data_IF_576188760586
#
_entry.id   IF_576188760586
#
_cell.length_a   1.000
_cell.length_b   1.000
_cell.length_c   1.000
_cell.angle_alpha   90.00
_cell.angle_beta   90.00
_cell.angle_gamma   90.00
#
_symmetry.space_group_name_H-M   'P 1'
#
loop_
_entity.id
_entity.type
_entity.pdbx_description
1 polymer ?
#
# COMPACT_ATOMS: atom_id res chain seq x y z
N UNK A 1 -54.21 -48.19 -56.39
CA UNK A 1 -54.69 -49.37 -55.15
C UNK A 1 -53.27 -48.88 -54.38
N UNK A 2 -53.64 -48.48 -53.06
CA UNK A 2 -52.93 -47.82 -51.98
C UNK A 2 -52.52 -47.61 -52.37
N UNK A 3 -52.64 -45.96 -51.27
CA UNK A 3 -51.95 -45.85 -49.96
C UNK A 3 -51.62 -46.44 -48.76
N UNK A 4 -50.68 -45.99 -48.40
CA UNK A 4 -50.29 -45.63 -46.79
C UNK A 4 -49.34 -45.69 -46.44
N UNK A 5 -48.94 -44.10 -45.36
CA UNK A 5 -48.22 -43.83 -44.53
C UNK A 5 -46.23 -44.02 -44.21
N UNK A 6 -45.89 -42.99 -44.60
CA UNK A 6 -44.62 -42.63 -43.67
C UNK A 6 -45.04 -40.83 -43.45
N UNK A 7 -45.74 -40.70 -42.48
CA UNK A 7 -45.28 -39.60 -41.12
C UNK A 7 -45.08 -39.96 -40.43
N UNK A 8 -44.13 -39.79 -39.41
CA UNK A 8 -43.96 -39.49 -38.19
C UNK A 8 -41.92 -40.01 -37.83
N UNK A 9 -41.34 -39.44 -38.31
CA UNK A 9 -40.19 -38.52 -37.42
C UNK A 9 -39.55 -37.70 -37.76
N UNK A 10 -40.30 -36.86 -37.33
CA UNK A 10 -39.44 -35.07 -37.23
C UNK A 10 -40.26 -34.62 -36.23
N UNK A 11 -39.71 -35.13 -34.72
CA UNK A 11 -40.15 -34.33 -33.54
C UNK A 11 -39.84 -34.84 -32.23
N UNK A 12 -38.42 -34.34 -32.79
CA UNK A 12 -37.55 -34.68 -31.39
C UNK A 12 -36.12 -34.00 -31.13
N UNK A 13 -35.65 -33.37 -31.72
CA UNK A 13 -34.29 -32.84 -32.06
C UNK A 13 -34.51 -31.11 -31.70
N UNK A 14 -35.56 -30.66 -31.21
CA UNK A 14 -35.54 -28.95 -30.61
C UNK A 14 -35.70 -28.86 -28.84
N UNK A 15 -34.82 -29.13 -28.44
CA UNK A 15 -34.78 -29.08 -26.94
C UNK A 15 -33.54 -29.52 -26.41
N UNK A 16 -32.08 -28.55 -26.55
CA UNK A 16 -31.00 -28.30 -25.55
C UNK A 16 -30.03 -27.42 -26.27
N UNK A 17 -30.17 -26.70 -26.81
CA UNK A 17 -29.77 -25.20 -26.90
C UNK A 17 -30.31 -24.56 -25.49
N UNK A 18 -30.38 -24.69 -24.27
CA UNK A 18 -30.29 -23.94 -23.35
C UNK A 18 -28.71 -22.89 -23.40
N UNK A 19 -29.14 -22.11 -24.46
CA UNK A 19 -28.73 -20.79 -23.76
C UNK A 19 -27.71 -20.49 -22.88
N UNK A 20 -26.64 -20.40 -22.40
CA UNK A 20 -25.81 -19.67 -21.55
C UNK A 20 -26.19 -18.49 -21.85
N UNK A 21 -27.31 -18.22 -21.26
CA UNK A 21 -27.42 -16.63 -21.04
C UNK A 21 -25.81 -15.91 -19.96
N UNK A 22 -25.33 -15.31 -20.91
CA UNK A 22 -24.18 -14.87 -20.65
C UNK A 22 -24.60 -13.74 -19.52
N UNK A 23 -24.55 -13.54 -17.33
CA UNK A 23 -25.11 -12.73 -17.35
C UNK A 23 -24.34 -11.17 -17.42
N UNK A 24 -23.13 -11.53 -17.75
CA UNK A 24 -22.40 -9.96 -18.20
C UNK A 24 -20.36 -10.42 -18.10
N UNK A 25 -19.94 -9.38 -18.36
CA UNK A 25 -18.61 -9.21 -18.97
C UNK A 25 -18.27 -8.45 -17.87
N UNK A 26 -17.59 -8.48 -17.12
CA UNK A 26 -17.02 -7.74 -15.60
C UNK A 26 -15.69 -7.47 -16.28
N UNK A 27 -14.85 -6.37 -16.21
CA UNK A 27 -14.17 -5.39 -16.62
C UNK A 27 -13.79 -5.18 -15.40
N UNK A 28 -11.78 -5.47 -14.76
CA UNK A 28 -11.39 -5.52 -13.74
C UNK A 28 -10.01 -4.80 -14.21
N UNK A 29 -9.76 -3.64 -13.71
CA UNK A 29 -8.40 -3.28 -13.58
C UNK A 29 -7.21 -3.60 -12.32
N UNK A 30 -6.84 -4.13 -12.74
CA UNK A 30 -5.64 -4.17 -11.21
C UNK A 30 -4.48 -4.60 -11.92
N UNK A 31 -3.40 -3.78 -11.05
CA UNK A 31 -2.02 -2.83 -11.43
C UNK A 31 -1.00 -4.63 -11.62
N UNK A 32 0.52 -4.40 -12.72
CA UNK A 32 0.94 -5.80 -12.99
C UNK A 32 1.80 -6.34 -11.73
N UNK A 33 2.27 -5.91 -10.53
CA UNK A 33 2.32 -6.73 -9.64
C UNK A 33 1.47 -7.86 -9.04
N UNK A 34 0.22 -7.57 -9.66
CA UNK A 34 -1.14 -8.65 -9.27
C UNK A 34 -1.27 -9.38 -10.61
N UNK A 35 -0.83 -9.37 -11.39
CA UNK A 35 -1.32 -9.83 -12.49
C UNK A 35 -1.16 -11.80 -12.53
N UNK A 36 -0.30 -12.29 -12.42
CA UNK A 36 -0.60 -14.04 -12.53
C UNK A 36 -1.37 -14.10 -10.82
N UNK A 37 -1.17 -13.43 -10.33
CA UNK A 37 -2.49 -13.87 -8.91
C UNK A 37 -3.57 -13.62 -9.50
N UNK A 38 -4.34 -12.20 -10.25
CA UNK A 38 -5.52 -11.98 -10.73
C UNK A 38 -5.72 -12.88 -11.87
N UNK A 39 -5.27 -13.53 -12.65
CA UNK A 39 -5.24 -14.24 -13.80
C UNK A 39 -5.90 -15.61 -13.02
N UNK A 40 -4.71 -16.65 -12.15
CA UNK A 40 -5.44 -17.57 -11.37
C UNK A 40 -7.05 -17.43 -10.72
N UNK A 41 -7.06 -16.22 -10.08
CA UNK A 41 -8.42 -16.01 -9.03
C UNK A 41 -9.28 -16.24 -10.50
N UNK A 42 -9.18 -15.38 -11.31
CA UNK A 42 -10.61 -15.24 -12.82
C UNK A 42 -10.85 -16.74 -13.14
N UNK A 43 -9.58 -17.85 -13.25
CA UNK A 43 -9.95 -18.86 -13.82
C UNK A 43 -10.72 -19.67 -12.71
N UNK A 44 -10.35 -19.44 -11.86
CA UNK A 44 -11.21 -20.40 -9.90
C UNK A 44 -12.75 -19.84 -10.12
N UNK A 45 -12.57 -18.05 -10.41
CA UNK A 45 -13.97 -17.69 -10.15
C UNK A 45 -15.15 -18.59 -11.38
N UNK A 46 -14.41 -17.80 -13.00
CA UNK A 46 -15.43 -18.26 -14.03
C UNK A 46 -15.39 -19.89 -13.96
N UNK A 47 -15.06 -21.03 -13.21
CA UNK A 47 -14.86 -21.99 -13.39
C UNK A 47 -16.24 -22.45 -12.26
N UNK A 48 -16.40 -21.51 -11.40
CA UNK A 48 -17.41 -22.06 -10.20
C UNK A 48 -18.75 -20.70 -10.84
N UNK A 49 -18.51 -19.58 -11.88
CA UNK A 49 -19.80 -18.59 -11.95
C UNK A 49 -19.26 -18.71 -13.51
N UNK A 50 -19.58 -19.70 -14.24
CA UNK A 50 -19.65 -20.56 -15.48
C UNK A 50 -20.75 -18.86 -16.54
N UNK A 51 -21.43 -18.29 -16.07
CA UNK A 51 -22.59 -17.26 -16.56
C UNK A 51 -21.50 -15.39 -16.78
N UNK A 52 -20.36 -15.87 -15.61
CA UNK A 52 -20.05 -14.56 -15.80
C UNK A 52 -18.65 -14.48 -16.33
N UNK A 53 -18.06 -13.55 -17.14
CA UNK A 53 -17.03 -13.54 -17.91
C UNK A 53 -16.22 -12.23 -17.63
N UNK A 54 -14.80 -12.84 -17.10
CA UNK A 54 -13.87 -11.66 -16.44
C UNK A 54 -13.03 -11.28 -17.49
N UNK A 55 -12.78 -9.92 -17.95
CA UNK A 55 -11.95 -8.96 -18.18
C UNK A 55 -11.09 -8.37 -17.70
N UNK A 56 -9.87 -8.95 -17.44
CA UNK A 56 -8.59 -8.54 -16.75
C UNK A 56 -7.97 -7.54 -17.32
N UNK A 57 -7.85 -6.23 -16.76
CA UNK A 57 -7.31 -5.22 -17.79
C UNK A 57 -5.65 -5.04 -16.58
N UNK A 58 -4.42 -5.20 -17.17
CA UNK A 58 -3.42 -4.74 -16.25
C UNK A 58 -2.86 -3.31 -16.22
N UNK A 59 -2.73 -2.91 -15.55
CA UNK A 59 -2.10 -1.51 -15.28
C UNK A 59 -1.05 -1.27 -14.57
N UNK A 60 -0.12 -0.38 -14.98
CA UNK A 60 0.96 0.12 -14.35
C UNK A 60 0.72 1.13 -13.10
N UNK A 61 1.86 1.00 -12.20
CA UNK A 61 1.43 1.96 -10.70
C UNK A 61 1.65 3.50 -11.03
N UNK A 62 2.49 4.14 -12.34
CA UNK A 62 3.23 5.36 -12.58
C UNK A 62 1.38 5.72 -13.52
N UNK A 63 1.41 7.10 -12.62
CA UNK A 63 0.26 7.87 -13.36
C UNK A 63 -1.14 7.31 -12.90
N UNK A 64 -1.40 6.04 -12.08
CA UNK A 64 -2.39 5.10 -11.64
C UNK A 64 -3.23 6.26 -10.83
N UNK A 65 -2.89 7.34 -10.29
CA UNK A 65 -3.98 8.38 -9.12
C UNK A 65 -4.68 8.72 -10.35
N UNK A 66 -4.16 9.82 -11.10
CA UNK A 66 -4.79 10.59 -11.96
C UNK A 66 -5.33 9.50 -13.35
N UNK A 67 -4.88 8.83 -13.53
CA UNK A 67 -5.63 7.65 -14.37
C UNK A 67 -6.74 7.37 -14.20
N UNK A 68 -7.18 6.71 -13.07
CA UNK A 68 -7.92 6.32 -12.13
C UNK A 68 -9.01 7.33 -11.95
N UNK A 69 -8.62 8.48 -11.23
CA UNK A 69 -9.75 10.16 -10.99
C UNK A 69 -10.57 10.28 -12.14
N UNK A 70 -9.89 10.49 -13.45
CA UNK A 70 -9.92 10.61 -14.39
C UNK A 70 -11.03 9.88 -15.55
N UNK A 71 -11.03 8.19 -15.06
CA UNK A 71 -12.01 7.19 -15.32
C UNK A 71 -13.09 7.59 -14.89
N UNK A 72 -13.01 7.27 -13.27
CA UNK A 72 -13.96 8.08 -12.69
C UNK A 72 -14.92 9.02 -12.85
N UNK A 73 -14.42 9.96 -13.19
CA UNK A 73 -15.02 11.38 -13.48
C UNK A 73 -16.01 11.20 -14.51
N UNK A 74 -14.83 10.47 -16.03
CA UNK A 74 -15.79 10.53 -17.05
C UNK A 74 -16.82 9.27 -17.10
N UNK A 75 -16.86 8.94 -16.29
CA UNK A 75 -17.66 7.56 -16.92
C UNK A 75 -17.31 6.59 -17.34
N UNK A 76 -15.72 6.43 -17.39
CA UNK A 76 -15.44 5.11 -18.44
C UNK A 76 -14.70 4.19 -17.55
N UNK A 77 -14.51 4.63 -16.43
CA UNK A 77 -14.21 3.59 -15.72
C UNK A 77 -14.65 1.83 -15.99
N UNK A 78 -13.64 0.82 -15.42
CA UNK A 78 -14.16 -0.33 -15.83
C UNK A 78 -15.05 -0.73 -14.63
N UNK A 79 -15.59 -2.06 -14.70
CA UNK A 79 -16.73 -2.47 -13.41
C UNK A 79 -15.50 -2.58 -11.95
N UNK A 80 -14.30 -3.07 -11.96
CA UNK A 80 -13.38 -3.09 -11.06
C UNK A 80 -11.95 -2.63 -11.30
N UNK A 81 -12.04 -1.71 -10.00
CA UNK A 81 -10.98 -0.77 -9.74
C UNK A 81 -10.05 -1.31 -8.75
N UNK A 82 -8.78 -1.78 -8.68
CA UNK A 82 -7.66 -1.96 -7.57
C UNK A 82 -7.41 -0.33 -7.66
N UNK A 83 -7.25 -0.07 -6.43
CA UNK A 83 -7.22 1.28 -5.87
C UNK A 83 -6.13 1.51 -4.37
N UNK A 84 -5.36 2.27 -4.14
CA UNK A 84 -4.55 2.75 -2.75
C UNK A 84 -5.44 2.56 -1.60
N UNK A 85 -5.86 1.93 -0.73
CA UNK A 85 -6.26 2.57 0.49
C UNK A 85 -6.72 3.86 0.31
N UNK A 86 -5.92 5.04 1.14
CA UNK A 86 -6.32 6.09 1.06
C UNK A 86 -6.78 7.29 -0.28
N UNK A 87 -7.19 6.64 -1.10
CA UNK A 87 -8.00 7.09 -2.41
C UNK A 87 -9.40 6.93 -1.89
N UNK A 88 -9.92 6.12 -1.53
CA UNK A 88 -11.01 5.14 -1.24
C UNK A 88 -12.70 6.34 -0.87
N UNK A 89 -12.06 7.52 0.24
CA UNK A 89 -12.53 7.56 1.05
C UNK A 89 -13.00 9.40 -0.06
N UNK A 90 -12.16 9.49 -1.12
CA UNK A 90 -12.09 10.95 -1.29
C UNK A 90 -13.11 10.66 -2.37
N UNK A 91 -12.87 9.22 -3.32
CA UNK A 91 -14.06 8.70 -4.53
C UNK A 91 -15.01 8.51 -3.91
N UNK A 92 -15.53 8.36 -2.43
CA UNK A 92 -16.68 8.23 -1.75
C UNK A 92 -17.60 9.29 -1.74
N UNK A 93 -17.11 10.10 -1.19
CA UNK A 93 -17.30 11.72 -1.11
C UNK A 93 -17.89 12.58 -2.03
N UNK A 94 -16.93 11.77 -3.46
CA UNK A 94 -17.29 12.46 -4.65
C UNK A 94 -18.36 11.66 -5.59
N UNK A 95 -19.25 10.59 -4.46
CA UNK A 95 -20.35 9.73 -5.04
C UNK A 95 -19.98 8.82 -6.78
N UNK A 96 -18.44 8.60 -6.78
CA UNK A 96 -17.45 8.20 -7.70
C UNK A 96 -17.72 6.36 -7.85
N UNK A 97 -18.02 6.22 -6.64
CA UNK A 97 -17.78 4.91 -6.19
C UNK A 97 -18.99 4.15 -5.34
N UNK A 98 -19.61 2.86 -5.50
CA UNK A 98 -20.53 2.56 -4.58
C UNK A 98 -20.24 2.09 -3.53
N UNK A 99 -21.14 1.87 -2.56
CA UNK A 99 -21.41 1.12 -1.07
C UNK A 99 -21.45 -0.16 -1.72
N UNK A 100 -20.45 -0.41 -0.48
CA UNK A 100 -19.96 -2.26 -0.87
C UNK A 100 -20.69 -3.10 0.94
N UNK A 101 -21.33 -2.46 1.59
CA UNK A 101 -21.53 -3.28 2.92
C UNK A 101 -22.57 -4.55 2.68
N UNK A 102 -23.40 -4.88 1.32
CA UNK A 102 -23.72 -6.15 1.39
C UNK A 102 -22.58 -7.14 1.23
N UNK A 103 -21.90 -6.91 0.33
CA UNK A 103 -20.62 -7.66 -0.02
C UNK A 103 -19.91 -8.28 1.20
N UNK A 104 -19.55 -7.22 2.18
CA UNK A 104 -18.63 -7.66 3.19
C UNK A 104 -19.40 -7.50 4.52
N UNK A 105 -19.71 -8.90 4.91
CA UNK A 105 -20.34 -9.26 6.59
C UNK A 105 -19.84 -9.28 7.42
N UNK A 106 -18.51 -9.95 7.46
CA UNK A 106 -17.73 -10.59 8.72
C UNK A 106 -16.85 -9.74 8.81
N UNK A 107 -16.74 -8.75 8.89
CA UNK A 107 -15.76 -7.20 9.17
C UNK A 107 -14.91 -7.71 10.54
N UNK A 108 -15.09 -8.52 11.66
CA UNK A 108 -14.76 -8.46 12.31
C UNK A 108 -13.14 -9.76 11.81
N UNK A 109 -13.40 -10.27 10.82
CA UNK A 109 -12.05 -11.03 10.57
C UNK A 109 -11.21 -9.82 9.34
N UNK A 110 -11.24 -8.75 9.56
CA UNK A 110 -10.39 -7.90 8.53
C UNK A 110 -9.71 -7.06 9.86
N UNK A 111 -8.36 -6.60 9.70
CA UNK A 111 -7.33 -5.71 10.17
C UNK A 111 -8.53 -4.31 9.96
N UNK A 112 -8.89 -3.94 11.45
CA UNK A 112 -9.31 -2.52 11.63
C UNK A 112 -8.91 -1.25 10.79
N UNK A 113 -7.76 -1.34 10.77
CA UNK A 113 -7.33 -0.23 10.63
C UNK A 113 -7.24 -0.16 9.00
N UNK A 114 -7.28 -1.03 8.36
CA UNK A 114 -7.51 -1.56 7.05
C UNK A 114 -9.02 -0.83 6.88
N UNK A 115 -10.14 -1.68 7.24
CA UNK A 115 -11.18 -0.84 7.45
C UNK A 115 -11.59 0.41 7.60
N UNK A 116 -10.90 0.95 8.18
CA UNK A 116 -10.75 2.67 8.16
C UNK A 116 -10.47 3.43 7.32
N UNK A 117 -9.72 2.87 6.55
CA UNK A 117 -9.42 3.57 4.98
C UNK A 117 -10.36 3.14 3.97
N UNK A 118 -11.74 2.61 4.73
CA UNK A 118 -12.57 2.17 3.17
C UNK A 118 -13.75 2.69 3.74
N UNK A 119 -13.82 3.22 4.99
CA UNK A 119 -15.36 3.37 5.73
C UNK A 119 -15.78 5.10 5.65
N UNK A 120 -16.28 5.37 4.95
CA UNK A 120 -16.78 6.89 5.23
C UNK A 120 -18.68 7.12 5.41
N UNK A 121 -18.64 7.80 6.07
CA UNK A 121 -20.31 7.93 6.38
C UNK A 121 -20.59 6.83 6.94
N UNK A 122 -19.85 5.98 8.10
CA UNK A 122 -20.92 4.33 8.58
C UNK A 122 -21.01 3.30 7.54
N UNK A 123 -20.44 3.85 6.10
CA UNK A 123 -20.33 2.88 5.16
C UNK A 123 -19.38 2.56 4.39
N UNK A 124 -19.24 1.40 4.10
CA UNK A 124 -17.90 0.32 3.12
C UNK A 124 -17.90 0.92 1.82
N UNK A 125 -16.71 1.25 1.13
CA UNK A 125 -17.14 1.50 -0.19
C UNK A 125 -15.90 0.69 -0.93
N UNK A 126 -14.94 -0.06 -0.08
CA UNK A 126 -14.19 -0.85 -0.88
C UNK A 126 -14.09 -1.93 -0.13
N UNK A 127 -13.43 -3.04 -0.66
CA UNK A 127 -13.06 -4.03 0.35
C UNK A 127 -11.16 -4.62 0.23
N UNK A 128 -10.75 -3.96 1.28
CA UNK A 128 -9.64 -4.36 1.33
C UNK A 128 -8.58 -5.67 1.54
N UNK A 129 -7.47 -5.97 0.27
CA UNK A 129 -7.07 -7.14 0.08
C UNK A 129 -5.79 -7.61 0.56
N UNK A 130 -5.13 -5.50 0.28
CA UNK A 130 -3.81 -6.41 0.33
C UNK A 130 -3.25 -4.73 1.51
N UNK A 131 -2.54 -5.24 2.23
CA UNK A 131 -2.03 -4.78 3.52
C UNK A 131 -0.98 -4.38 3.59
N UNK A 132 0.08 -3.74 4.07
CA UNK A 132 1.12 -3.37 4.02
C UNK A 132 1.84 -2.23 5.17
N UNK A 133 3.23 -3.16 6.23
CA UNK A 133 3.64 -1.92 7.17
C UNK A 133 5.10 -1.99 6.52
N UNK A 134 5.46 -0.62 7.07
CA UNK A 134 7.22 -0.64 6.83
C UNK A 134 8.16 -1.05 7.78
N UNK A 135 9.18 -1.48 7.74
CA UNK A 135 9.58 -1.71 9.03
C UNK A 135 11.37 -1.58 8.63
N UNK A 136 12.65 -1.53 8.92
CA UNK A 136 14.05 -1.17 8.50
C UNK A 136 14.47 -2.80 8.11
N UNK A 137 14.73 -2.79 6.47
CA UNK A 137 15.39 -4.08 6.14
C UNK A 137 16.96 -3.42 6.19
N UNK A 138 17.90 -4.32 6.33
CA UNK A 138 19.20 -4.18 6.91
C UNK A 138 20.30 -5.14 6.06
N UNK A 139 21.24 -4.69 5.79
CA UNK A 139 22.63 -6.00 5.97
C UNK A 139 23.06 -6.68 6.52
N UNK A 140 22.61 -7.98 6.91
CA UNK A 140 23.73 -8.40 8.29
C UNK A 140 24.92 -8.18 8.25
N UNK A 141 25.37 -9.01 6.69
CA UNK A 141 27.22 -8.85 6.58
C UNK A 141 27.81 -7.60 6.62
N UNK A 142 26.96 -6.13 6.48
CA UNK A 142 27.60 -4.77 6.59
C UNK A 142 27.33 -4.65 7.99
N UNK A 143 26.72 -5.31 8.93
CA UNK A 143 26.60 -5.37 10.32
C UNK A 143 27.71 -5.76 11.35
N UNK A 144 27.89 -7.18 10.45
CA UNK A 144 28.90 -7.62 11.16
C UNK A 144 30.40 -6.94 10.32
N UNK A 145 30.88 -6.42 9.34
CA UNK A 145 31.88 -6.03 8.80
C UNK A 145 32.17 -4.50 9.89
N UNK A 146 31.06 -3.87 10.01
CA UNK A 146 31.28 -2.37 10.94
C UNK A 146 30.84 -3.17 12.64
N UNK A 147 31.49 -4.51 12.79
CA UNK A 147 31.61 -5.06 14.38
C UNK A 147 30.22 -4.59 14.73
N UNK A 148 29.24 -4.58 13.99
CA UNK A 148 27.33 -4.69 15.27
C UNK A 148 27.56 -6.33 15.06
N UNK A 149 26.09 -6.33 16.32
CA UNK A 149 25.73 -7.35 16.01
C UNK A 149 24.13 -7.82 15.42
N UNK A 150 24.37 -8.66 14.14
CA UNK A 150 23.33 -8.27 13.16
C UNK A 150 21.79 -8.77 14.28
N UNK A 151 22.12 -9.77 14.80
CA UNK A 151 21.30 -10.43 15.99
C UNK A 151 20.56 -9.30 17.05
N UNK A 152 21.29 -8.50 17.39
CA UNK A 152 20.90 -7.24 18.09
C UNK A 152 20.81 -5.87 17.59
N UNK A 153 20.01 -6.05 16.36
CA UNK A 153 19.80 -4.65 15.40
C UNK A 153 19.72 -3.53 16.33
N UNK A 154 19.47 -2.39 16.10
CA UNK A 154 18.77 -1.06 16.84
C UNK A 154 17.41 -0.71 17.12
N UNK A 155 17.17 -0.92 18.30
CA UNK A 155 15.91 0.08 18.68
C UNK A 155 15.45 1.14 18.66
N UNK A 156 16.31 1.88 19.40
CA UNK A 156 16.45 3.25 19.32
C UNK A 156 16.75 4.23 18.46
N UNK A 157 16.07 5.61 18.61
CA UNK A 157 16.54 6.51 17.13
C UNK A 157 18.32 6.53 17.80
N UNK A 158 18.91 6.77 18.81
CA UNK A 158 20.18 6.90 19.18
C UNK A 158 20.83 6.07 18.79
N UNK A 159 20.63 4.35 18.89
CA UNK A 159 21.14 3.46 18.30
C UNK A 159 21.23 3.19 16.96
N UNK A 160 20.05 3.84 16.11
CA UNK A 160 19.90 3.74 14.67
C UNK A 160 21.12 4.67 13.98
N UNK A 161 20.96 6.28 15.07
CA UNK A 161 22.26 7.09 14.57
C UNK A 161 23.62 6.72 14.46
N UNK A 162 24.01 6.18 15.80
CA UNK A 162 24.96 5.00 16.33
C UNK A 162 25.44 3.91 15.05
N UNK A 163 24.58 3.10 14.80
CA UNK A 163 24.70 2.28 14.16
C UNK A 163 25.13 2.73 12.50
N UNK A 164 24.37 3.74 11.76
CA UNK A 164 24.31 4.70 10.67
C UNK A 164 25.75 5.26 10.57
N UNK A 165 26.01 6.09 11.39
CA UNK A 165 27.32 6.29 11.73
C UNK A 165 28.94 5.68 11.43
N UNK A 166 28.50 4.27 11.70
CA UNK A 166 29.19 3.32 11.73
C UNK A 166 29.12 2.36 9.94
N UNK A 167 28.31 2.35 10.46
CA UNK A 167 27.92 2.24 8.53
C UNK A 167 28.25 3.12 7.44
N UNK A 168 28.57 4.08 7.73
CA UNK A 168 28.68 5.36 6.74
C UNK A 168 30.00 5.07 6.98
N UNK A 169 30.63 4.01 5.76
CA UNK A 169 32.49 4.23 5.35
C UNK A 169 32.40 3.48 4.65
N UNK A 170 33.64 3.88 3.64
CA UNK A 170 33.71 3.31 2.27
C UNK A 170 32.96 3.94 1.13
N UNK A 171 32.73 4.97 0.86
CA UNK A 171 31.30 5.39 -0.12
C UNK A 171 30.21 4.71 0.18
N UNK A 172 29.84 4.00 1.04
CA UNK A 172 28.65 3.29 1.61
C UNK A 172 27.83 4.73 2.28
N UNK A 173 26.27 4.73 2.68
CA UNK A 173 25.50 5.19 3.36
C UNK A 173 24.96 4.23 4.66
N UNK A 174 24.93 4.58 5.76
CA UNK A 174 24.29 3.80 6.46
C UNK A 174 23.16 3.75 6.42
N UNK A 175 22.22 4.71 6.44
CA UNK A 175 20.77 4.57 6.46
C UNK A 175 20.07 5.69 5.41
N UNK A 176 19.57 4.80 4.50
CA UNK A 176 18.77 5.70 3.17
C UNK A 176 17.32 6.04 3.78
N UNK A 177 17.10 7.58 3.83
CA UNK A 177 16.11 8.21 4.20
C UNK A 177 15.34 8.26 2.95
N UNK A 178 13.66 8.51 2.66
CA UNK A 178 13.12 9.18 1.41
C UNK A 178 13.09 10.72 1.15
N UNK A 179 13.21 11.19 0.43
CA UNK A 179 13.46 12.96 0.55
C UNK A 179 13.05 13.15 -1.09
N UNK A 180 12.75 12.08 -2.16
CA UNK A 180 12.15 12.24 -3.88
C UNK A 180 11.26 11.34 -4.32
N UNK A 181 10.77 11.76 -5.34
CA UNK A 181 9.78 11.11 -6.00
C UNK A 181 8.71 11.31 -5.74
N UNK A 182 7.41 10.55 -5.42
CA UNK A 182 6.23 10.46 -5.38
C UNK A 182 6.64 10.88 -3.89
N UNK A 183 5.49 12.03 -3.58
CA UNK A 183 4.88 12.54 -2.12
C UNK A 183 4.46 11.90 -1.55
N UNK A 184 3.99 10.18 -1.45
CA UNK A 184 3.31 8.95 -0.81
C UNK A 184 4.72 8.62 -0.31
N UNK A 185 6.09 8.62 -1.21
CA UNK A 185 6.94 7.99 -0.60
C UNK A 185 7.54 8.54 0.44
N UNK A 186 8.02 9.64 0.52
CA UNK A 186 8.21 10.31 1.60
C UNK A 186 7.31 10.43 3.21
N UNK A 187 6.39 10.55 2.61
CA UNK A 187 4.88 10.37 3.63
C UNK A 187 4.94 9.51 4.15
N UNK A 188 5.37 8.04 3.84
CA UNK A 188 5.23 6.83 4.80
C UNK A 188 6.60 6.61 5.05
N UNK A 189 7.63 6.95 4.71
CA UNK A 189 8.77 6.95 5.78
C UNK A 189 9.07 8.15 6.75
N UNK A 190 8.59 9.46 6.25
CA UNK A 190 8.70 10.22 7.49
C UNK A 190 7.79 10.07 8.95
N UNK A 191 6.47 10.15 7.93
CA UNK A 191 5.33 10.34 9.14
C UNK A 191 5.22 9.44 10.33
N UNK A 192 5.81 7.98 10.54
CA UNK A 192 5.90 7.13 11.62
C UNK A 192 6.49 7.55 12.28
N UNK A 193 7.68 8.40 12.26
CA UNK A 193 8.81 9.18 13.23
C UNK A 193 7.55 9.94 14.35
N UNK A 194 6.97 11.37 13.22
CA UNK A 194 6.10 11.95 14.36
C UNK A 194 5.03 11.25 14.96
N UNK A 195 4.59 10.53 14.48
CA UNK A 195 3.97 9.62 15.87
C UNK A 195 4.30 9.21 16.52
N UNK A 196 5.79 8.42 16.20
CA UNK A 196 6.36 8.16 17.79
C UNK A 196 6.60 8.80 19.09
N UNK A 197 6.19 10.49 18.46
CA UNK A 197 6.39 11.56 19.42
C UNK A 197 4.69 12.04 19.86
N UNK A 198 4.09 11.99 19.57
CA UNK A 198 2.89 12.65 19.24
C UNK A 198 2.17 13.66 18.78
N UNK A 199 3.46 14.05 17.27
CA UNK A 199 3.61 14.88 16.68
C UNK A 199 2.71 13.95 15.12
N UNK A 200 2.48 14.88 13.76
CA UNK A 200 1.84 14.22 12.80
C UNK A 200 1.53 15.33 11.70
N UNK A 201 1.35 15.51 10.94
CA UNK A 201 0.75 16.50 9.34
C UNK A 201 -0.70 17.62 9.81
N UNK A 202 -1.49 16.56 10.12
CA UNK A 202 -2.73 16.77 11.09
C UNK A 202 -3.53 16.04 11.63
N UNK A 203 -3.97 16.26 12.57
CA UNK A 203 -4.77 15.69 13.98
C UNK A 203 -5.56 14.72 12.62
N UNK A 204 -5.72 13.61 14.09
CA UNK A 204 -6.54 12.20 13.46
C UNK A 204 -7.91 12.91 12.57
N UNK A 205 -8.53 13.60 13.34
CA UNK A 205 -10.01 14.31 12.64
C UNK A 205 -9.78 14.95 11.42
N UNK A 206 -8.14 15.09 11.49
CA UNK A 206 -8.27 16.80 10.02
C UNK A 206 -8.84 17.88 10.49
N UNK A 207 -8.84 18.53 11.88
CA UNK A 207 -9.27 19.82 12.44
C UNK A 207 -8.12 20.88 12.48
N UNK A 208 -7.05 19.92 12.49
CA UNK A 208 -5.85 20.80 13.15
C UNK A 208 -4.69 20.17 12.73
N UNK A 209 -3.83 21.14 12.49
CA UNK A 209 -2.75 21.61 11.90
C UNK A 209 -1.60 20.85 13.05
N UNK A 210 -0.70 19.98 12.76
CA UNK A 210 0.52 19.31 13.65
C UNK A 210 1.83 19.75 13.20
N UNK A 211 1.86 19.32 11.57
CA UNK A 211 3.03 19.74 10.87
C UNK A 211 4.53 20.47 11.75
N UNK A 212 4.01 21.49 12.35
CA UNK A 212 5.09 22.68 13.18
C UNK A 212 4.91 22.09 14.62
N UNK A 213 4.05 21.65 14.81
CA UNK A 213 4.42 21.53 16.37
C UNK A 213 5.60 21.09 17.12
N UNK A 214 5.91 21.25 18.33
CA UNK A 214 7.85 21.04 18.85
C UNK A 214 8.10 19.13 18.39
N UNK A 215 6.96 18.55 18.76
CA UNK A 215 6.88 17.10 18.59
C UNK A 215 6.90 16.88 16.68
N UNK A 216 6.60 17.48 15.82
CA UNK A 216 6.82 17.23 14.79
C UNK A 216 7.93 17.47 14.33
N UNK A 217 8.32 19.08 15.14
CA UNK A 217 9.97 19.52 14.25
C UNK A 217 10.85 18.57 14.90
N UNK A 218 10.83 17.88 16.03
CA UNK A 218 11.79 17.15 16.61
C UNK A 218 11.85 15.61 15.78
N UNK A 219 10.94 15.22 15.18
CA UNK A 219 10.75 14.25 14.57
C UNK A 219 11.36 14.52 13.18
N UNK A 220 10.74 15.57 12.35
CA UNK A 220 11.18 16.38 10.97
C UNK A 220 13.04 16.24 11.53
N UNK A 221 13.41 16.84 11.86
CA UNK A 221 14.60 17.14 12.26
C UNK A 221 15.47 15.74 12.42
N UNK A 222 15.59 14.63 13.30
CA UNK A 222 15.41 13.50 13.29
C UNK A 222 15.53 12.64 12.12
N UNK A 223 14.59 12.80 11.30
CA UNK A 223 14.56 12.21 9.70
C UNK A 223 15.73 13.10 8.70
N UNK A 224 15.45 14.59 8.85
CA UNK A 224 16.32 14.89 7.62
C UNK A 224 17.93 14.97 8.61
N UNK A 225 18.47 15.13 9.63
CA UNK A 225 19.60 14.77 10.03
C UNK A 225 20.47 14.08 9.49
N UNK A 226 20.12 12.68 8.97
CA UNK A 226 21.04 11.58 7.99
C UNK A 226 21.28 11.94 6.92
N UNK A 227 20.65 12.89 6.37
CA UNK A 227 20.91 13.46 4.87
C UNK A 227 22.23 14.58 5.12
N UNK A 228 21.85 15.60 6.08
CA UNK A 228 22.29 16.34 6.71
C UNK A 228 24.02 16.16 7.21
N UNK A 229 23.98 14.93 7.86
CA UNK A 229 25.62 13.90 8.63
C UNK A 229 25.53 13.29 7.38
N UNK A 230 25.40 13.32 6.08
CA UNK A 230 25.80 12.74 5.50
C UNK A 230 25.53 11.17 5.59
N UNK A 231 24.78 10.43 6.31
CA UNK A 231 24.58 9.20 6.52
C UNK A 231 23.62 8.11 5.69
N UNK A 232 22.84 9.14 4.60
CA UNK A 232 22.26 8.92 3.57
C UNK A 232 22.66 9.45 2.42
N UNK A 233 22.36 8.92 1.22
CA UNK A 233 23.15 9.05 -0.18
C UNK A 233 22.61 10.39 -0.17
N UNK A 234 23.89 11.19 -1.38
CA UNK A 234 23.78 12.22 -2.08
C UNK A 234 22.27 12.54 -3.21
N UNK A 235 21.67 11.70 -3.36
CA UNK A 235 21.40 11.28 -4.51
C UNK A 235 19.51 11.14 -3.00
N UNK A 236 19.80 11.37 -1.96
CA UNK A 236 18.00 10.87 -1.36
C UNK A 236 17.55 11.99 -1.91
N UNK A 237 17.52 13.43 -2.64
CA UNK A 237 16.83 14.65 -3.05
C UNK A 237 15.86 13.87 -4.68
N UNK A 238 16.34 13.06 -4.76
CA UNK A 238 15.31 12.21 -6.19
C UNK A 238 14.79 10.65 -5.94
N UNK A 239 15.60 10.53 -4.72
CA UNK A 239 15.36 8.82 -4.19
C UNK A 239 13.85 8.69 -3.95
N UNK A 240 13.27 7.65 -4.30
CA UNK A 240 12.33 7.33 -3.88
C UNK A 240 12.27 5.85 -3.28
N UNK A 241 11.50 5.07 -2.85
CA UNK A 241 11.52 3.87 -2.30
C UNK A 241 12.02 2.80 -3.27
N UNK A 242 11.82 2.77 -4.47
CA UNK A 242 12.34 1.66 -5.36
C UNK A 242 13.84 2.39 -5.58
N UNK A 243 14.54 3.29 -5.49
CA UNK A 243 16.09 4.07 -5.81
C UNK A 243 16.40 3.46 -4.51
N UNK A 244 16.08 3.60 -3.40
CA UNK A 244 16.78 3.19 -2.13
C UNK A 244 16.94 1.46 -2.50
N UNK A 245 16.03 0.50 -2.57
CA UNK A 245 16.24 -0.75 -2.68
C UNK A 245 17.39 -0.81 -3.87
N UNK A 246 17.52 -0.31 -4.84
CA UNK A 246 18.25 0.01 -5.84
C UNK A 246 19.57 0.29 -5.30
N UNK A 247 19.84 0.79 -4.57
CA UNK A 247 21.27 1.78 -3.86
C UNK A 247 21.23 0.22 -3.09
N UNK A 248 20.61 -0.34 -1.70
CA UNK A 248 20.52 -1.31 -1.21
C UNK A 248 21.40 -2.41 -1.83
N UNK A 249 20.71 -2.91 -2.94
CA UNK A 249 21.09 -3.86 -3.85
C UNK A 249 21.85 -4.10 -4.77
N UNK A 250 22.61 -3.12 -4.57
CA UNK A 250 23.96 -2.72 -5.43
C UNK A 250 25.05 -2.48 -4.35
N UNK A 251 24.23 -2.72 -2.60
CA UNK A 251 25.73 -2.65 -1.63
C UNK A 251 25.71 -1.14 -1.17
N UNK A 252 25.40 -0.16 -1.58
CA UNK A 252 25.55 1.44 -1.59
C UNK A 252 24.99 2.09 -0.29
N UNK A 253 23.97 1.37 -0.02
CA UNK A 253 23.23 1.51 1.11
C UNK A 253 22.93 0.13 2.05
N UNK A 254 23.30 0.20 3.33
CA UNK A 254 23.23 -0.69 4.42
C UNK A 254 21.85 -0.78 5.16
N UNK A 255 21.08 0.42 5.22
CA UNK A 255 19.92 0.32 5.74
C UNK A 255 19.00 1.23 5.24
N UNK A 256 17.79 0.74 5.18
CA UNK A 256 16.60 1.23 4.63
C UNK A 256 15.08 1.03 5.13
N UNK A 257 13.89 2.04 5.25
CA UNK A 257 12.92 1.85 5.60
C UNK A 257 12.18 1.44 4.32
N UNK A 258 11.33 0.28 4.48
CA UNK A 258 10.49 -0.40 3.00
C UNK A 258 9.06 -1.01 4.03
N UNK A 259 8.70 -1.94 3.44
CA UNK A 259 7.35 -2.97 3.47
C UNK A 259 7.72 -4.34 2.82
N UNK A 260 7.50 -5.54 3.00
CA UNK A 260 7.69 -6.74 3.18
C UNK A 260 7.91 -7.08 1.36
N UNK A 261 7.05 -5.75 0.59
CA UNK A 261 7.09 -6.22 -0.63
C UNK A 261 8.63 -6.46 -1.17
N UNK A 262 9.76 -5.84 -0.82
CA UNK A 262 11.18 -5.49 -1.27
C UNK A 262 11.47 -6.65 -1.31
N UNK A 263 11.58 -7.52 0.09
CA UNK A 263 12.36 -8.72 0.67
C UNK A 263 12.47 -9.73 -0.72
N UNK A 264 11.51 -9.85 -1.64
CA UNK A 264 11.57 -11.21 -2.89
C UNK A 264 12.14 -10.54 -3.76
N UNK A 265 12.44 -9.07 -4.09
CA UNK A 265 13.05 -8.30 -5.22
C UNK A 265 14.67 -8.12 -4.93
N UNK A 266 14.89 -8.06 -3.68
CA UNK A 266 16.16 -8.15 -3.01
C UNK A 266 16.80 -9.52 -3.36
N UNK A 267 16.21 -10.57 -2.80
CA UNK A 267 16.49 -12.23 -2.68
C UNK A 267 16.49 -12.49 -4.31
N UNK A 268 15.71 -11.70 -5.09
CA UNK A 268 16.34 -12.21 -6.46
C UNK A 268 16.97 -11.35 -7.55
N UNK A 269 17.39 -10.34 -7.15
CA UNK A 269 18.30 -9.54 -7.95
C UNK A 269 19.76 -9.54 -7.32
N UNK A 270 19.66 -9.80 -6.11
CA UNK A 270 21.17 -10.27 -5.41
C UNK A 270 21.21 -11.34 -3.86
N UNK A 271 21.05 -12.05 -4.62
CA UNK A 271 20.98 -13.29 -3.05
C UNK A 271 21.89 -13.38 -2.29
N UNK A 272 23.19 -12.60 -2.47
CA UNK A 272 24.43 -12.66 -1.38
C UNK A 272 24.03 -11.74 -0.29
N UNK A 273 23.38 -10.70 -0.49
CA UNK A 273 22.57 -10.09 0.81
C UNK A 273 22.22 -10.84 2.04
N UNK A 274 22.76 -10.98 2.66
CA UNK A 274 21.78 -11.88 4.29
C UNK A 274 20.79 -10.60 4.85
N UNK A 275 19.49 -10.67 4.15
CA UNK A 275 18.66 -9.96 4.77
C UNK A 275 18.79 -10.05 5.90
N UNK A 276 18.77 -8.79 6.91
CA UNK A 276 17.90 -8.59 7.78
C UNK A 276 16.46 -7.84 7.62
N UNK A 277 15.77 -7.79 9.08
CA UNK A 277 14.33 -7.21 9.12
C UNK A 277 14.41 -6.86 10.41
N UNK A 278 14.36 -5.24 10.76
CA UNK A 278 13.84 -4.95 12.36
C UNK A 278 12.71 -3.90 12.37
N UNK A 279 11.80 -3.75 13.41
CA UNK A 279 11.07 -2.66 13.88
C UNK A 279 11.56 -1.39 13.58
N UNK A 280 10.90 -0.39 13.21
CA UNK A 280 11.36 0.74 12.73
C UNK A 280 12.03 1.63 14.45
N UNK A 281 13.10 1.80 14.94
CA UNK A 281 13.37 2.30 15.66
C UNK A 281 12.66 3.52 16.11
N UNK A 282 12.49 3.58 17.62
CA UNK A 282 11.59 4.54 18.46
C UNK A 282 12.34 5.21 18.88
N UNK A 283 12.21 6.76 19.67
CA UNK A 283 12.92 7.42 20.61
C UNK A 283 13.09 6.35 22.12
N UNK A 284 13.56 7.05 23.24
CA UNK A 284 14.03 6.01 24.21
C UNK A 284 12.63 6.15 25.38
N UNK A 285 12.46 4.87 25.53
CA UNK A 285 11.19 4.89 26.68
C UNK A 285 9.95 4.98 25.77
N UNK A 286 10.03 5.56 24.70
CA UNK A 286 8.98 5.30 23.38
C UNK A 286 8.23 4.32 23.19
N UNK A 287 7.44 4.21 22.36
CA UNK A 287 7.11 2.91 21.32
C UNK A 287 6.95 3.08 19.86
N UNK A 288 7.25 2.11 19.31
CA UNK A 288 7.43 2.26 17.67
C UNK A 288 5.95 2.43 17.20
N UNK A 289 5.88 2.94 15.86
CA UNK A 289 4.80 3.34 14.95
C UNK A 289 5.69 2.63 13.65
N UNK A 290 4.25 2.32 12.64
CA UNK A 290 4.17 2.41 11.27
C UNK A 290 3.08 3.13 10.17
N UNK A 291 3.57 2.82 8.79
CA UNK A 291 2.34 3.32 7.74
C UNK A 291 1.51 2.23 7.65
N UNK A 292 -0.03 2.04 7.60
CA UNK A 292 -0.26 0.89 7.25
C UNK A 292 -0.71 1.30 5.61
N UNK A 293 -0.18 0.71 4.80
CA UNK A 293 -0.34 0.79 3.11
C UNK A 293 -1.55 -0.05 3.26
N UNK A 294 -1.64 -0.60 1.84
CA UNK A 294 -2.45 -1.48 0.95
C UNK A 294 -3.17 -1.08 -0.10
N UNK A 295 -4.22 -1.60 -0.51
CA UNK A 295 -4.91 -2.10 -1.56
C UNK A 295 -6.46 -2.63 -1.64
N UNK A 296 -6.82 -1.60 -1.78
CA UNK A 296 -8.58 -2.24 -2.02
C UNK A 296 -9.37 -2.23 -3.47
N UNK A 297 -10.36 -3.24 -3.58
CA UNK A 297 -11.05 -3.55 -4.57
C UNK A 297 -12.96 -2.35 -4.34
N UNK A 298 -12.60 -1.57 -5.66
CA UNK A 298 -13.82 -1.17 -5.20
C UNK A 298 -14.93 -1.11 -6.42
N UNK A 299 -15.91 -0.77 -6.72
CA UNK A 299 -16.72 -0.54 -7.85
C UNK A 299 -17.08 0.52 -8.17
N UNK A 300 -16.55 1.25 -9.41
CA UNK A 300 -17.28 2.57 -9.52
C UNK A 300 -18.60 2.99 -9.70
N UNK A 301 -19.10 4.14 -9.56
CA UNK A 301 -20.62 4.19 -9.71
C UNK A 301 -21.25 4.39 -11.23
N UNK A 302 -20.57 3.78 -11.90
CA UNK A 302 -20.59 3.97 -13.52
C UNK A 302 -20.64 2.76 -14.29
N UNK A 303 -20.30 1.31 -13.10
CA UNK A 303 -19.94 -0.03 -13.53
C UNK A 303 -21.06 0.02 -14.53
N UNK A 304 -21.22 -0.88 -15.60
CA UNK A 304 -21.80 -1.75 -16.06
C UNK A 304 -22.62 -2.63 -15.85
N UNK A 305 -21.94 -3.81 -14.99
CA UNK A 305 -22.04 -4.94 -14.53
C UNK A 305 -21.99 -4.58 -12.75
N UNK A 306 -22.67 -4.15 -11.98
CA UNK A 306 -22.37 -3.82 -10.86
C UNK A 306 -22.76 -5.02 -9.79
N UNK A 307 -23.40 -5.61 -10.24
CA UNK A 307 -23.66 -7.14 -9.38
C UNK A 307 -22.78 -7.92 -9.52
N UNK A 308 -22.70 -8.43 -10.85
CA UNK A 308 -21.66 -9.03 -11.27
C UNK A 308 -20.05 -8.98 -10.78
N UNK A 309 -20.12 -7.87 -10.84
CA UNK A 309 -18.61 -7.06 -9.89
C UNK A 309 -18.31 -7.28 -8.66
N UNK A 310 -19.62 -6.89 -7.88
CA UNK A 310 -19.92 -7.09 -6.68
C UNK A 310 -19.64 -8.76 -5.85
N UNK A 311 -20.28 -9.52 -7.19
CA UNK A 311 -20.26 -11.22 -6.99
C UNK A 311 -19.01 -11.39 -6.76
N UNK A 312 -18.13 -10.86 -7.99
CA UNK A 312 -16.41 -11.04 -7.72
C UNK A 312 -15.73 -10.61 -6.99
N UNK A 313 -16.19 -9.43 -6.30
CA UNK A 313 -15.73 -9.11 -5.48
C UNK A 313 -15.91 -10.20 -4.22
N UNK A 314 -17.02 -10.04 -4.07
CA UNK A 314 -17.16 -11.32 -2.55
C UNK A 314 -16.41 -12.40 -2.79
N UNK A 315 -15.93 -13.06 -3.88
CA UNK A 315 -15.65 -14.49 -4.00
C UNK A 315 -14.05 -13.94 -3.85
N UNK A 316 -13.73 -12.91 -4.64
CA UNK A 316 -11.99 -12.66 -4.23
C UNK A 316 -11.99 -12.14 -2.28
N UNK A 317 -12.63 -11.58 -1.31
CA UNK A 317 -12.97 -11.45 -0.08
C UNK A 317 -12.81 -12.43 0.71
N UNK A 318 -13.07 -13.45 -0.15
CA UNK A 318 -12.69 -14.98 0.59
C UNK A 318 -11.32 -15.40 1.63
N UNK A 319 -11.37 -16.27 2.41
CA UNK A 319 -10.15 -16.19 2.88
C UNK A 319 -9.06 -16.71 1.75
N UNK A 320 -9.31 -17.99 1.11
CA UNK A 320 -8.71 -18.45 0.62
C UNK A 320 -8.13 -17.64 -0.86
N UNK A 321 -9.10 -16.62 -1.37
CA UNK A 321 -8.62 -15.97 -2.48
C UNK A 321 -7.87 -14.58 -1.82
N UNK A 322 -8.23 -14.21 -1.26
CA UNK A 322 -7.31 -13.15 -0.29
C UNK A 322 -5.72 -13.78 0.30
N UNK A 323 -5.68 -14.71 0.32
CA UNK A 323 -4.10 -15.69 0.54
C UNK A 323 -3.28 -15.23 -0.70
N UNK A 324 -4.45 -16.26 -1.93
CA UNK A 324 -3.95 -15.73 -3.47
C UNK A 324 -3.39 -14.55 -3.34
N UNK A 325 -4.32 -13.59 -3.85
CA UNK A 325 -4.74 -12.12 -4.21
C UNK A 325 -3.43 -11.52 -4.07
N UNK A 326 -2.88 -11.29 -2.81
CA UNK A 326 -2.11 -10.72 -2.23
C UNK A 326 -0.33 -10.62 -2.37
N UNK A 327 0.28 -10.17 -2.41
CA UNK A 327 2.07 -10.19 -2.76
C UNK A 327 2.50 -9.69 -1.36
N UNK A 328 1.84 -9.25 -0.85
CA UNK A 328 2.07 -8.81 0.71
C UNK A 328 1.25 -9.88 1.56
N UNK A 329 0.59 -8.92 2.96
CA UNK A 329 -0.31 -9.57 3.55
C UNK A 329 -1.70 -9.31 3.25
N UNK A 330 -2.46 -9.89 3.30
CA UNK A 330 -3.83 -10.43 3.09
C UNK A 330 -4.57 -9.14 4.41
N UNK A 331 -5.59 -8.45 3.98
CA UNK A 331 -6.42 -7.21 4.94
C UNK A 331 -7.24 -8.46 6.01
N UNK A 332 -7.53 -9.77 5.59
CA UNK A 332 -8.51 -10.64 5.79
C UNK A 332 -7.52 -11.57 7.18
N UNK A 333 -8.13 -11.44 8.48
CA UNK A 333 -7.11 -12.20 9.76
C UNK A 333 -7.26 -13.83 9.29
N UNK A 334 -8.14 -14.20 8.66
CA UNK A 334 -8.32 -16.10 8.63
C UNK A 334 -7.24 -16.08 7.73
N UNK A 335 -7.06 -15.47 6.32
CA UNK A 335 -6.17 -16.00 5.42
C UNK A 335 -4.63 -15.34 5.77
N UNK A 336 -4.31 -15.03 6.69
CA UNK A 336 -2.77 -14.40 7.30
C UNK A 336 -1.97 -16.01 7.47
N UNK A 337 -3.15 -17.11 7.52
CA UNK A 337 -2.80 -18.45 8.78
C UNK A 337 -2.66 -19.03 7.32
N UNK A 338 -2.33 -18.73 6.12
CA UNK A 338 -1.83 -19.44 5.00
C UNK A 338 -0.12 -19.59 5.07
N UNK A 339 0.30 -20.95 5.09
CA UNK A 339 1.56 -20.94 5.11
C UNK A 339 2.71 -20.24 4.67
N UNK A 340 2.63 -19.32 3.70
CA UNK A 340 3.47 -18.26 2.80
C UNK A 340 3.76 -16.99 3.60
N UNK A 341 2.75 -17.32 5.14
CA UNK A 341 3.10 -16.15 5.73
C UNK A 341 3.75 -16.05 6.64
N UNK A 342 4.21 -17.69 6.83
CA UNK A 342 4.88 -17.84 8.00
C UNK A 342 7.18 -17.81 7.65
N UNK A 343 7.30 -17.20 6.57
CA UNK A 343 8.30 -16.76 6.53
C UNK A 343 9.21 -15.92 7.70
N UNK A 344 10.30 -16.63 8.38
CA UNK A 344 10.30 -15.54 9.59
C UNK A 344 10.73 -14.20 9.40
N UNK A 345 11.52 -13.60 7.88
CA UNK A 345 11.68 -12.08 7.36
C UNK A 345 10.07 -11.42 7.33
N UNK A 346 9.32 -12.00 7.22
CA UNK A 346 7.61 -11.59 7.20
C UNK A 346 7.45 -11.48 9.02
N UNK A 347 7.52 -12.44 9.45
CA UNK A 347 7.31 -11.61 11.26
C UNK A 347 7.58 -10.71 11.63
N UNK A 348 8.89 -9.96 11.53
CA UNK A 348 9.00 -8.72 11.50
C UNK A 348 7.93 -7.43 11.15
N UNK A 349 7.34 -7.87 9.97
CA UNK A 349 6.15 -7.07 9.29
C UNK A 349 5.34 -7.14 9.72
N UNK A 350 4.89 -8.61 10.07
CA UNK A 350 3.68 -8.98 11.20
C UNK A 350 3.75 -7.67 12.79
N UNK A 351 4.93 -8.15 13.19
CA UNK A 351 4.98 -7.44 14.51
C UNK A 351 4.68 -5.77 14.37
N UNK A 352 4.69 -5.21 13.14
CA UNK A 352 4.40 -3.85 13.35
C UNK A 352 2.66 -3.48 12.59
N UNK A 353 2.10 -4.97 12.04
CA UNK A 353 0.38 -4.25 11.98
C UNK A 353 0.28 -3.41 13.13
N UNK A 354 0.52 -4.23 14.69
CA UNK A 354 -0.56 -3.73 15.48
C UNK A 354 -0.29 -1.81 15.82
N UNK A 355 0.74 -1.34 15.19
CA UNK A 355 1.54 -0.16 15.20
C UNK A 355 1.26 0.56 14.04
N UNK A 356 0.37 -0.19 13.24
CA UNK A 356 0.34 0.67 11.74
C UNK A 356 -0.73 1.47 11.74
N UNK A 357 -0.82 2.61 11.40
CA UNK A 357 -1.89 4.06 11.33
C UNK A 357 -1.95 4.19 10.25
N UNK A 358 -3.48 4.36 9.67
CA UNK A 358 -3.66 5.18 8.31
C UNK A 358 -3.27 6.31 8.21
N UNK A 359 -2.95 6.72 6.97
CA UNK A 359 -2.94 8.58 6.69
C UNK A 359 -3.92 8.75 6.85
N UNK A 360 -3.95 10.25 7.90
CA UNK A 360 -5.77 11.46 7.95
C UNK A 360 -6.65 11.25 6.98
N UNK A 361 -7.81 11.28 6.92
CA UNK A 361 -8.56 11.04 6.07
C UNK A 361 -8.77 12.44 5.52
N UNK A 362 -8.69 13.02 4.80
CA UNK A 362 -9.59 14.52 4.28
C UNK A 362 -9.48 14.43 3.29
N UNK A 363 -10.52 15.06 2.57
CA UNK A 363 -10.76 15.79 1.25
C UNK A 363 -9.30 16.36 0.65
N UNK A 364 -8.77 16.55 1.27
CA UNK A 364 -7.72 17.68 0.52
C UNK A 364 -6.03 16.88 0.89
N UNK A 365 -6.45 16.16 1.51
CA UNK A 365 -5.33 15.19 1.58
C UNK A 365 -3.93 15.54 0.85
N UNK A 366 -4.17 15.46 -0.52
CA UNK A 366 -3.33 15.88 -1.94
C UNK A 366 -2.71 16.81 -1.71
N UNK A 367 -3.10 18.24 -1.42
CA UNK A 367 -2.89 19.19 -1.03
C UNK A 367 -2.06 19.16 0.12
N UNK A 368 -2.40 18.86 1.46
CA UNK A 368 -1.75 18.80 2.81
C UNK A 368 -0.32 17.95 2.39
N UNK A 369 -0.74 16.81 1.92
CA UNK A 369 0.11 16.38 1.65
C UNK A 369 2.06 16.44 0.90
N UNK A 370 1.21 17.47 -0.54
CA UNK A 370 2.42 18.12 -0.88
C UNK A 370 3.03 19.22 0.03
N UNK A 371 2.01 20.42 0.54
CA UNK A 371 2.93 21.22 1.57
C UNK A 371 3.75 20.65 2.35
N UNK A 372 3.28 19.39 3.38
CA UNK A 372 4.62 19.05 4.13
C UNK A 372 5.56 18.66 3.36
N UNK A 373 5.46 17.47 2.30
CA UNK A 373 6.82 17.58 1.05
C UNK A 373 7.32 18.39 0.60
N UNK A 374 6.82 19.64 0.28
CA UNK A 374 7.83 20.84 -0.11
C UNK A 374 8.23 21.44 1.28
N UNK A 375 8.19 20.85 2.24
CA UNK A 375 8.84 21.84 3.48
C UNK A 375 10.17 20.91 3.54
N UNK A 376 9.75 19.28 3.75
CA UNK A 376 11.11 18.32 3.83
C UNK A 376 11.81 19.08 2.50
N UNK A 377 11.36 19.03 1.23
CA UNK A 377 12.25 19.79 0.00
C UNK A 377 13.42 20.75 0.66
N UNK A 378 12.81 21.57 1.03
CA UNK A 378 13.24 23.18 1.32
C UNK A 378 14.63 22.75 2.64
N UNK A 379 14.46 21.69 3.52
CA UNK A 379 15.22 21.89 4.66
C UNK A 379 16.37 20.98 3.62
N UNK A 380 16.07 20.02 2.76
CA UNK A 380 17.51 18.80 2.19
C UNK A 380 17.79 19.82 1.64
N UNK A 381 16.88 20.64 -0.23
CA UNK A 381 18.03 21.26 -0.90
C UNK A 381 18.20 22.57 0.08
N UNK A 382 17.68 23.68 0.64
CA UNK A 382 18.16 24.69 1.31
C UNK A 382 18.93 25.11 2.24
N UNK A 383 18.67 24.08 3.04
CA UNK A 383 19.35 23.97 4.23
C UNK A 383 18.41 25.04 5.01
N UNK A 384 17.24 24.91 4.68
CA UNK A 384 16.50 25.92 5.63
C UNK A 384 15.95 25.13 6.84
N UNK A 385 16.27 26.12 8.12
CA UNK A 385 15.82 26.05 9.24
C UNK A 385 14.31 24.81 9.57
N UNK A 386 14.31 23.55 10.03
CA UNK A 386 13.15 23.03 10.46
C UNK A 386 12.24 23.45 10.90
N UNK A 387 12.09 24.12 11.76
CA UNK A 387 10.89 25.13 12.05
C UNK A 387 10.12 26.26 11.50
N UNK A 388 11.23 27.14 10.75
CA UNK A 388 10.76 27.86 9.64
C UNK A 388 9.89 27.21 8.50
N UNK A 389 10.60 26.16 7.82
CA UNK A 389 10.05 25.36 6.70
C UNK A 389 8.73 24.49 7.27
N UNK A 390 8.84 23.96 8.79
CA UNK A 390 7.46 23.60 8.73
C UNK A 390 6.18 24.40 9.23
N UNK A 391 6.54 25.77 9.58
CA UNK A 391 5.63 27.14 9.58
C UNK A 391 5.03 27.32 8.45
N UNK A 392 5.99 27.31 7.56
CA UNK A 392 6.19 27.58 5.72
C UNK A 392 4.77 26.26 5.66
N UNK A 393 5.05 24.97 5.55
CA UNK A 393 4.24 24.25 5.83
C UNK A 393 2.86 24.22 6.41
N UNK A 394 2.75 24.92 7.22
CA UNK A 394 1.63 24.75 7.93
C UNK A 394 0.20 26.25 7.79
N UNK A 395 1.45 26.98 7.21
CA UNK A 395 0.23 27.87 7.08
C UNK A 395 0.05 27.72 5.52
N UNK A 396 0.64 26.89 4.56
CA UNK A 396 -0.18 26.45 3.53
C UNK A 396 -1.26 25.03 3.91
N UNK A 397 -1.31 24.56 5.04
CA UNK A 397 -1.74 23.54 5.20
C UNK A 397 -3.45 24.09 6.21
N UNK A 398 -2.96 24.58 6.73
CA UNK A 398 -4.20 25.77 7.67
C UNK A 398 -5.15 26.16 6.78
N UNK A 399 -5.60 26.97 5.78
CA UNK A 399 -6.72 27.13 4.36
C UNK A 399 -7.20 26.15 4.14
N UNK A 400 -6.69 24.44 4.47
CA UNK A 400 -7.06 23.16 3.69
C UNK A 400 -8.17 22.16 4.53
N UNK A 401 -7.88 22.91 5.88
CA UNK A 401 -8.44 22.37 6.95
C UNK A 401 -10.21 23.09 6.67
#
# INVERSE_FOLDING_TARGET
MRLKTTALLSAAIAALSAGMAFAGEVTWWTPNFNEARAKTLVEKFQAAHPDITVKLEITTTDGLPQRVLTALQSGAAPDIVDVQHGWVNGYAQNKLVLPLDDVLKDREDYIPAALQYVTWDNKLWGIPYRIETHAVIFNKGDFTAAGLDPNKPPQTWDELVAAAEKLSANGKSGFAITGGGEVGNTIFRSLPFMWMVGGGIISDDGKTVLVNTPESVKAVTFYTDFFKKKLSPASTLENDGTANRRLFIAEKVSMYQSGQFDVPSIKKENDKIDVGVMPIPHPEGGKTAAILGGWSLVVPSSAKNPEEAKTLIAFLAESDSQAVLTDTFPARISAMKAERFNDPILQVFKEMLPYGRPVPAHPNWVQISQAYFDGIQRILLGDEDVQKAMDGAAAEIEPLL
#
